data_IF_983226793831
#
_entry.id   IF_983226793831
#
_cell.length_a   1.000
_cell.length_b   1.000
_cell.length_c   1.000
_cell.angle_alpha   90.00
_cell.angle_beta   90.00
_cell.angle_gamma   90.00
#
_symmetry.space_group_name_H-M   'P 1'
#
loop_
_entity.id
_entity.type
_entity.pdbx_description
1 polymer ?
#
# COMPACT_ATOMS: atom_id res chain seq x y z
N UNK A 1 35.07 -28.75 -11.58
CA UNK A 1 35.14 -28.41 -9.97
C UNK A 1 34.30 -27.19 -9.57
N UNK A 2 33.30 -27.16 -9.47
CA UNK A 2 32.18 -25.98 -9.27
C UNK A 2 32.44 -25.92 -7.31
N UNK A 3 32.45 -24.36 -7.22
CA UNK A 3 33.44 -23.82 -6.06
C UNK A 3 32.46 -24.07 -4.83
N UNK A 4 33.11 -24.60 -3.40
CA UNK A 4 32.38 -24.22 -2.25
C UNK A 4 31.43 -24.09 -2.20
N UNK A 5 31.26 -22.75 -2.22
CA UNK A 5 30.29 -21.59 -2.19
C UNK A 5 29.25 -21.69 -3.21
N UNK A 6 29.21 -22.62 -4.35
CA UNK A 6 27.97 -23.13 -5.27
C UNK A 6 27.28 -24.01 -4.52
N UNK A 7 27.86 -24.77 -3.71
CA UNK A 7 27.21 -25.97 -3.49
C UNK A 7 26.12 -25.46 -2.15
N UNK A 8 26.46 -24.41 -1.23
CA UNK A 8 26.44 -23.77 -0.18
C UNK A 8 25.28 -22.72 -0.26
N UNK A 9 25.30 -22.23 -1.27
CA UNK A 9 24.51 -21.47 -1.94
C UNK A 9 22.96 -22.56 -2.90
N UNK A 10 23.17 -23.83 -3.19
CA UNK A 10 22.34 -24.20 -3.95
C UNK A 10 21.78 -25.29 -2.62
N UNK A 11 22.61 -25.45 -1.48
CA UNK A 11 21.72 -26.22 0.04
C UNK A 11 21.05 -25.01 0.35
N UNK A 12 21.65 -23.90 0.93
CA UNK A 12 20.61 -22.80 1.20
C UNK A 12 19.11 -22.62 0.56
N UNK A 13 19.31 -22.58 -0.80
CA UNK A 13 18.01 -21.95 -1.71
C UNK A 13 16.96 -23.45 -1.13
N UNK A 14 17.95 -25.13 -1.12
CA UNK A 14 17.19 -26.04 -0.88
C UNK A 14 16.64 -26.12 0.21
N UNK A 15 17.35 -25.87 0.97
CA UNK A 15 17.09 -25.72 2.55
C UNK A 15 16.17 -24.65 3.31
N UNK A 16 15.97 -23.53 2.80
CA UNK A 16 15.20 -22.23 2.46
C UNK A 16 13.85 -23.00 2.05
N UNK A 17 13.47 -24.05 2.89
CA UNK A 17 11.88 -25.01 2.57
C UNK A 17 10.86 -24.13 2.12
N UNK A 18 10.49 -23.56 1.14
CA UNK A 18 9.75 -23.09 0.65
C UNK A 18 7.91 -23.39 0.98
N UNK A 19 8.19 -25.01 0.67
CA UNK A 19 6.75 -25.41 1.08
C UNK A 19 6.33 -26.01 2.02
N UNK A 20 7.59 -26.07 2.99
CA UNK A 20 6.75 -26.76 4.32
C UNK A 20 6.25 -25.43 5.47
N UNK A 21 6.45 -24.28 4.59
CA UNK A 21 5.32 -23.22 5.27
C UNK A 21 4.08 -23.51 5.82
N UNK A 22 3.70 -23.60 7.02
CA UNK A 22 1.67 -24.04 7.52
C UNK A 22 1.08 -23.20 6.93
N UNK A 23 -0.02 -23.74 6.65
CA UNK A 23 -1.31 -22.78 6.44
C UNK A 23 -1.36 -21.61 6.87
N UNK A 24 -0.95 -21.22 8.38
CA UNK A 24 -1.36 -20.34 9.66
C UNK A 24 -0.09 -19.14 9.18
N UNK A 25 1.47 -19.72 8.77
CA UNK A 25 2.31 -19.00 8.46
C UNK A 25 1.97 -18.73 7.23
N UNK A 26 1.25 -19.04 5.64
CA UNK A 26 1.61 -18.33 4.85
C UNK A 26 0.31 -17.58 4.92
N UNK A 27 -0.47 -17.70 5.42
CA UNK A 27 -1.71 -16.83 5.88
C UNK A 27 -1.04 -15.08 6.93
N UNK A 28 -0.16 -14.89 7.07
CA UNK A 28 0.56 -14.12 8.10
C UNK A 28 0.32 -13.06 7.40
N UNK A 29 0.84 -12.76 6.64
CA UNK A 29 0.75 -11.49 5.95
C UNK A 29 -0.36 -10.91 4.46
N UNK A 30 -1.59 -11.25 5.47
CA UNK A 30 -2.88 -11.16 4.27
C UNK A 30 -3.36 -10.08 5.05
N UNK A 31 -3.79 -9.22 3.28
CA UNK A 31 -4.40 -7.69 3.48
C UNK A 31 -5.91 -8.29 3.70
N UNK A 32 -5.79 -7.33 4.70
CA UNK A 32 -7.69 -7.47 5.22
C UNK A 32 -8.59 -6.42 4.49
N UNK A 33 -9.65 -6.85 4.01
CA UNK A 33 -10.39 -6.38 3.04
C UNK A 33 -10.77 -4.95 2.96
N UNK A 34 -10.65 -4.44 4.47
CA UNK A 34 -10.97 -3.04 4.90
C UNK A 34 -9.79 -2.13 4.52
N UNK A 35 -9.03 -2.81 4.29
CA UNK A 35 -7.81 -1.99 4.16
C UNK A 35 -8.05 -1.43 2.25
N UNK A 36 -8.72 -1.86 1.71
CA UNK A 36 -8.74 -1.33 0.43
C UNK A 36 -9.20 0.20 0.32
N UNK A 37 -9.53 0.35 1.44
CA UNK A 37 -10.21 2.29 1.89
C UNK A 37 -8.78 3.03 1.75
N UNK A 38 -8.06 2.12 2.55
CA UNK A 38 -6.81 3.30 1.90
C UNK A 38 -5.77 2.77 0.05
N UNK A 39 -6.74 2.28 -0.91
CA UNK A 39 -5.94 2.31 -1.91
C UNK A 39 -6.48 3.99 -2.39
N UNK A 40 -7.55 4.79 -1.68
CA UNK A 40 -8.26 6.28 -2.51
C UNK A 40 -7.84 6.92 -0.95
N UNK A 41 -7.75 6.75 0.33
CA UNK A 41 -7.59 7.52 1.34
C UNK A 41 -6.04 7.00 2.10
N UNK A 42 -5.11 7.82 2.44
CA UNK A 42 -3.91 6.98 3.02
C UNK A 42 -4.01 6.81 4.11
N UNK A 43 -3.42 6.13 4.80
CA UNK A 43 -3.42 6.04 6.73
C UNK A 43 -4.92 6.10 6.88
N UNK A 44 -5.96 6.01 6.62
CA UNK A 44 -7.08 5.59 7.23
C UNK A 44 -7.29 5.22 8.33
N UNK A 45 -6.78 3.79 8.67
CA UNK A 45 -6.31 3.27 9.43
C UNK A 45 -5.29 2.92 10.46
N UNK A 46 -4.43 4.53 10.30
CA UNK A 46 -3.59 4.53 11.11
C UNK A 46 -2.10 3.93 10.54
N UNK A 47 -0.43 4.26 11.02
CA UNK A 47 0.11 3.55 10.69
C UNK A 47 0.80 2.58 12.20
N UNK A 48 1.73 2.00 11.60
CA UNK A 48 2.15 0.66 12.53
C UNK A 48 3.19 1.97 13.56
N UNK A 49 3.50 3.29 13.58
CA UNK A 49 3.97 4.04 14.63
C UNK A 49 2.68 4.40 15.76
N UNK A 50 1.15 4.44 15.35
CA UNK A 50 0.08 4.73 16.19
C UNK A 50 -0.15 3.70 17.25
N UNK A 51 0.72 2.60 17.28
CA UNK A 51 -0.04 1.05 18.09
C UNK A 51 -1.45 1.28 18.42
N UNK A 52 -2.17 0.79 18.06
CA UNK A 52 -3.52 0.31 18.77
C UNK A 52 -4.45 0.98 18.71
N UNK A 53 -5.15 1.39 17.20
CA UNK A 53 -6.06 2.76 16.43
C UNK A 53 -7.26 1.41 16.64
N UNK A 54 -8.28 1.74 16.94
CA UNK A 54 -9.80 1.03 16.81
C UNK A 54 -10.15 1.06 16.12
N UNK A 55 -9.69 1.75 14.87
CA UNK A 55 -9.90 1.38 13.18
C UNK A 55 -8.90 0.70 12.66
N UNK A 56 -7.38 0.10 12.92
CA UNK A 56 -6.93 -0.95 13.04
C UNK A 56 -6.85 -2.26 13.20
N UNK A 57 -7.95 -1.94 14.31
CA UNK A 57 -8.35 -3.15 15.28
C UNK A 57 -9.38 -3.96 14.36
N UNK A 58 -10.42 -3.36 13.72
CA UNK A 58 -11.57 -3.47 13.12
C UNK A 58 -10.65 -3.90 11.63
N UNK A 59 -9.74 -3.40 11.23
CA UNK A 59 -9.49 -3.62 9.61
C UNK A 59 -8.51 -4.48 10.34
N UNK A 60 -8.16 -5.32 11.17
CA UNK A 60 -7.52 -6.36 11.12
C UNK A 60 -5.71 -6.65 10.81
N UNK A 61 -5.72 -5.51 11.28
CA UNK A 61 -4.18 -4.11 10.98
C UNK A 61 -3.67 -4.24 12.84
N UNK A 62 -3.87 -4.78 13.59
CA UNK A 62 -3.37 -4.17 14.78
C UNK A 62 -2.71 -5.42 15.50
N UNK A 63 -2.52 -6.43 14.78
CA UNK A 63 -1.42 -8.09 15.33
C UNK A 63 -0.50 -7.84 15.14
N UNK A 64 0.35 -7.28 13.67
CA UNK A 64 1.41 -7.05 13.00
C UNK A 64 1.51 -6.03 12.77
N UNK A 65 3.10 -5.42 12.49
CA UNK A 65 3.54 -4.65 11.28
C UNK A 65 3.02 -4.95 9.92
N UNK A 66 2.47 -4.06 9.44
CA UNK A 66 1.71 -4.79 7.86
C UNK A 66 2.69 -4.83 7.29
N UNK A 67 2.87 -5.34 5.85
CA UNK A 67 3.84 -5.90 4.83
C UNK A 67 4.24 -4.65 3.73
N UNK A 68 2.82 -4.29 3.83
CA UNK A 68 3.11 -3.20 3.07
C UNK A 68 2.45 -1.89 3.95
N UNK A 69 3.22 -1.16 4.08
CA UNK A 69 2.76 0.02 4.63
C UNK A 69 1.87 0.87 4.40
N UNK A 70 1.74 1.04 3.49
CA UNK A 70 0.76 1.60 2.23
C UNK A 70 0.69 0.56 1.04
N UNK A 71 -0.75 0.72 0.24
CA UNK A 71 -1.13 0.32 -0.96
C UNK A 71 -1.98 1.27 -1.37
N UNK A 72 -1.74 2.66 -0.98
CA UNK A 72 -2.41 3.90 -2.00
C UNK A 72 -1.95 4.38 -3.08
N UNK A 73 -2.35 4.25 -4.13
CA UNK A 73 -2.32 4.20 -5.40
C UNK A 73 -2.66 5.41 -6.12
N UNK A 74 -2.90 6.62 -5.47
CA UNK A 74 -3.44 7.34 -5.58
C UNK A 74 -5.10 8.10 -6.11
N UNK A 75 -5.80 8.38 -5.30
CA UNK A 75 -7.12 8.63 -5.85
C UNK A 75 -7.95 8.84 -7.12
N UNK A 76 -6.64 9.66 -8.16
CA UNK A 76 -6.95 10.27 -9.11
C UNK A 76 -6.21 9.12 -10.46
N UNK A 77 -5.41 8.28 -9.76
CA UNK A 77 -5.13 6.81 -10.65
C UNK A 77 -6.13 5.96 -11.19
N UNK A 78 -6.57 5.86 -10.20
CA UNK A 78 -8.20 4.74 -9.75
C UNK A 78 -9.03 5.59 -10.38
N UNK A 79 -9.10 6.89 -10.47
CA UNK A 79 -10.05 7.66 -11.40
C UNK A 79 -10.24 6.96 -12.85
N UNK A 80 -9.12 7.75 -13.09
CA UNK A 80 -8.27 7.16 -14.64
C UNK A 80 -8.51 5.85 -14.97
N UNK A 81 -8.33 4.49 -13.81
CA UNK A 81 -8.45 3.38 -14.50
C UNK A 81 -10.42 3.14 -14.49
N UNK A 82 -10.89 3.32 -13.66
CA UNK A 82 -12.41 3.18 -13.31
C UNK A 82 -12.88 4.04 -14.95
N UNK A 83 -12.65 5.48 -15.14
CA UNK A 83 -12.94 5.49 -16.25
C UNK A 83 -12.49 5.05 -18.05
N UNK A 84 -10.96 4.97 -17.72
CA UNK A 84 -10.33 4.22 -19.03
C UNK A 84 -11.43 2.78 -18.88
N UNK A 85 -11.66 1.86 -18.00
CA UNK A 85 -12.79 0.92 -18.49
C UNK A 85 -14.04 1.50 -19.07
N UNK A 86 -14.58 2.39 -18.40
CA UNK A 86 -15.86 2.75 -18.45
C UNK A 86 -15.97 3.01 -19.80
N UNK A 87 -15.10 3.69 -20.71
CA UNK A 87 -15.19 4.55 -22.06
C UNK A 87 -14.83 3.19 -23.17
N UNK A 88 -15.74 2.22 -23.13
CA UNK A 88 -16.06 1.03 -23.99
C UNK A 88 -15.61 -0.07 -23.80
N UNK A 89 -15.96 -1.10 -24.53
CA UNK A 89 -16.07 -2.71 -24.67
C UNK A 89 -14.52 -3.36 -25.39
N UNK A 90 -13.74 -3.79 -24.58
CA UNK A 90 -12.67 -4.26 -24.92
C UNK A 90 -12.29 -5.93 -24.15
N UNK A 91 -12.36 -7.25 -24.83
CA UNK A 91 -11.80 -8.28 -24.11
C UNK A 91 -10.57 -8.09 -23.63
N UNK A 92 -9.35 -6.56 -24.14
CA UNK A 92 -8.34 -6.26 -23.48
C UNK A 92 -8.44 -5.76 -22.02
N UNK A 93 -9.59 -4.89 -22.22
CA UNK A 93 -9.94 -4.30 -20.60
C UNK A 93 -10.40 -5.18 -19.47
N UNK A 94 -11.35 -6.31 -20.22
CA UNK A 94 -12.21 -7.13 -18.90
C UNK A 94 -10.65 -7.83 -19.01
N UNK A 95 -9.57 -8.17 -19.49
CA UNK A 95 -8.54 -9.00 -18.96
C UNK A 95 -8.34 -8.60 -17.78
N UNK A 96 -7.52 -6.98 -18.11
CA UNK A 96 -6.71 -6.24 -17.36
C UNK A 96 -8.17 -6.13 -16.01
N UNK A 97 -9.09 -6.17 -15.71
CA UNK A 97 -9.90 -5.95 -15.04
C UNK A 97 -9.78 -7.31 -14.20
N UNK A 98 -10.34 -8.42 -14.73
CA UNK A 98 -9.90 -9.67 -14.37
C UNK A 98 -8.40 -9.61 -13.60
N UNK A 99 -7.84 -9.45 -13.90
CA UNK A 99 -6.22 -9.44 -13.77
C UNK A 99 -5.91 -8.92 -12.21
N UNK A 100 -6.43 -7.65 -12.41
CA UNK A 100 -6.66 -6.83 -11.04
C UNK A 100 -7.24 -7.24 -10.36
N UNK A 101 -8.42 -7.35 -10.51
CA UNK A 101 -9.52 -8.53 -9.37
C UNK A 101 -8.68 -9.79 -8.35
N UNK A 102 -7.98 -10.55 -9.45
CA UNK A 102 -7.44 -11.84 -9.43
C UNK A 102 -6.41 -11.43 -8.13
N UNK A 103 -5.68 -10.20 -8.52
CA UNK A 103 -4.56 -10.17 -7.90
C UNK A 103 -5.40 -9.56 -6.56
N UNK A 104 -6.33 -8.72 -6.31
CA UNK A 104 -6.71 -7.85 -5.24
C UNK A 104 -7.27 -9.08 -4.31
N UNK A 105 -7.88 -10.21 -4.66
CA UNK A 105 -8.80 -11.21 -4.10
C UNK A 105 -7.76 -11.94 -3.79
N UNK A 106 -6.61 -12.54 -4.45
CA UNK A 106 -5.47 -13.15 -3.73
C UNK A 106 -4.54 -12.50 -2.80
N UNK A 107 -4.62 -11.43 -2.59
CA UNK A 107 -3.94 -10.56 -1.82
C UNK A 107 -4.65 -10.55 -0.13
N UNK A 108 -6.07 -11.00 -0.50
CA UNK A 108 -6.99 -11.01 0.70
C UNK A 108 -6.66 -12.29 1.54
N UNK A 109 -5.64 -13.32 1.27
CA UNK A 109 -4.91 -14.45 1.75
C UNK A 109 -6.00 -15.22 2.94
N UNK A 110 -5.71 -15.07 3.71
CA UNK A 110 -6.70 -16.19 5.03
C UNK A 110 -8.16 -15.58 5.08
N UNK A 111 -8.29 -14.38 4.50
CA UNK A 111 -9.78 -13.84 4.85
C UNK A 111 -10.68 -14.39 3.94
N UNK A 112 -9.98 -15.21 2.28
CA UNK A 112 -11.03 -15.82 1.25
C UNK A 112 -10.88 -17.15 1.80
N UNK A 113 -11.89 -17.53 1.36
CA UNK A 113 -12.53 -18.98 2.07
C UNK A 113 -11.75 -19.95 0.45
N UNK A 114 -11.50 -21.15 1.34
CA UNK A 114 -10.35 -22.15 0.14
C UNK A 114 -9.17 -21.59 0.08
N UNK A 115 -8.86 -20.41 0.11
CA UNK A 115 -7.71 -19.76 0.09
C UNK A 115 -5.98 -21.28 0.40
N UNK A 116 -6.43 -22.28 1.31
CA UNK A 116 -5.27 -23.20 1.51
C UNK A 116 -5.33 -24.09 0.11
N UNK A 117 -6.61 -24.19 -0.95
CA UNK A 117 -6.79 -24.83 -2.05
C UNK A 117 -5.89 -23.83 -3.24
N UNK A 118 -6.16 -22.91 -3.39
CA UNK A 118 -5.60 -21.81 -4.01
C UNK A 118 -3.80 -21.97 -4.17
N UNK A 119 -3.36 -21.68 -2.91
CA UNK A 119 -1.65 -21.97 -2.42
C UNK A 119 -1.17 -23.08 -3.02
N UNK A 120 -2.00 -24.44 -3.24
CA UNK A 120 -1.38 -25.43 -4.12
C UNK A 120 -1.36 -25.42 -5.43
N UNK A 121 -1.82 -24.70 -6.05
CA UNK A 121 -1.70 -23.99 -7.87
C UNK A 121 -0.42 -23.72 -7.48
N UNK A 122 0.31 -24.32 -8.63
CA UNK A 122 1.64 -23.84 -8.99
C UNK A 122 1.89 -22.66 -9.22
N UNK A 123 2.95 -21.62 -9.11
CA UNK A 123 3.28 -20.44 -9.44
C UNK A 123 3.18 -19.42 -8.30
N UNK A 124 1.71 -19.75 -7.34
CA UNK A 124 1.33 -19.18 -6.10
C UNK A 124 2.30 -19.73 -4.97
N UNK A 125 2.80 -20.72 -4.93
CA UNK A 125 3.70 -20.93 -3.36
C UNK A 125 5.05 -19.86 -4.04
N UNK A 126 5.15 -19.16 -4.71
CA UNK A 126 6.49 -18.42 -5.12
C UNK A 126 5.73 -16.98 -3.98
N UNK A 127 4.57 -16.87 -3.79
CA UNK A 127 3.85 -15.45 -3.27
C UNK A 127 4.35 -16.21 -1.83
N UNK A 128 5.04 -16.03 -0.69
CA UNK A 128 5.27 -16.57 0.43
C UNK A 128 4.07 -15.26 1.28
N UNK A 129 3.93 -14.48 0.72
CA UNK A 129 2.44 -13.76 1.83
C UNK A 129 1.82 -12.99 0.23
N UNK A 130 0.75 -13.21 1.22
CA UNK A 130 -0.79 -12.73 -0.09
C UNK A 130 -0.69 -11.43 -0.54
N UNK A 131 -0.20 -10.61 0.51
CA UNK A 131 -0.17 -9.18 0.23
C UNK A 131 0.54 -8.63 -0.67
N UNK A 132 1.86 -9.41 -1.01
CA UNK A 132 2.51 -8.80 -2.58
C UNK A 132 2.08 -9.48 -3.59
N UNK A 133 0.61 -10.14 -3.70
CA UNK A 133 0.08 -9.76 -5.15
C UNK A 133 -0.79 -8.59 -5.39
N UNK A 134 -1.19 -7.21 -4.37
CA UNK A 134 -1.15 -5.84 -4.38
C UNK A 134 -0.31 -5.39 -5.70
N UNK A 135 1.29 -5.74 -5.00
CA UNK A 135 1.96 -5.19 -6.53
C UNK A 135 1.71 -5.73 -7.69
N UNK A 136 1.00 -6.78 -7.89
CA UNK A 136 0.74 -7.07 -8.96
C UNK A 136 -0.79 -6.55 -10.06
N UNK A 137 -1.64 -6.06 -8.97
CA UNK A 137 -2.77 -5.27 -9.13
C UNK A 137 -2.18 -4.16 -9.69
N UNK A 138 -1.14 -3.44 -9.43
CA UNK A 138 -0.57 -2.31 -9.71
C UNK A 138 -0.66 -1.92 -11.48
N UNK A 139 -0.08 -3.16 -11.66
CA UNK A 139 0.18 -3.33 -13.20
C UNK A 139 -1.07 -2.96 -14.07
N UNK A 140 -1.78 -3.45 -13.92
CA UNK A 140 -2.98 -3.60 -15.11
C UNK A 140 -4.27 -2.84 -14.93
N UNK A 141 -4.10 -1.63 -13.19
CA UNK A 141 -4.52 -0.84 -12.94
C UNK A 141 -3.94 1.06 -13.50
N UNK A 142 -2.30 0.96 -13.44
CA UNK A 142 -2.14 1.48 -14.35
C UNK A 142 -2.25 1.21 -15.57
N UNK A 143 -2.73 0.74 -16.51
CA UNK A 143 -2.66 0.39 -17.98
C UNK A 143 -4.41 1.07 -18.03
N UNK A 144 -5.22 0.56 -17.01
CA UNK A 144 -6.28 0.79 -17.62
C UNK A 144 -6.46 2.66 -17.21
N UNK A 145 -5.69 3.27 -16.10
CA UNK A 145 -5.18 4.33 -16.51
C UNK A 145 -4.86 5.11 -17.54
N UNK A 146 -3.98 4.79 -17.64
CA UNK A 146 -3.45 4.93 -19.55
C UNK A 146 -4.86 4.99 -20.02
N UNK A 147 -5.40 3.39 -20.90
CA UNK A 147 -6.94 4.35 -21.40
C UNK A 147 -7.94 4.70 -21.05
N UNK A 148 -7.58 5.31 -19.72
CA UNK A 148 -8.64 6.69 -18.96
C UNK A 148 -8.05 8.26 -19.71
N UNK A 149 -6.73 8.34 -19.65
CA UNK A 149 -6.32 9.61 -20.21
C UNK A 149 -6.41 9.23 -22.03
N UNK A 150 -6.15 8.04 -22.57
CA UNK A 150 -6.53 8.28 -24.13
C UNK A 150 -7.62 8.55 -24.59
N UNK A 151 -8.86 8.29 -23.14
CA UNK A 151 -9.88 8.51 -23.62
C UNK A 151 -10.46 10.15 -23.40
N UNK A 152 -9.54 11.00 -22.81
CA UNK A 152 -10.27 12.39 -23.15
C UNK A 152 -10.30 12.82 -24.33
N UNK A 153 -11.10 13.78 -24.45
CA UNK A 153 -12.14 14.03 -23.61
C UNK A 153 -13.42 13.90 -24.31
N UNK A 154 -13.55 12.63 -23.89
CA UNK A 154 -14.91 12.12 -23.89
C UNK A 154 -15.79 12.88 -22.59
N UNK A 155 -16.89 12.73 -22.90
CA UNK A 155 -17.89 13.45 -21.57
C UNK A 155 -17.92 12.33 -20.22
N UNK A 156 -17.53 12.79 -19.75
CA UNK A 156 -17.79 12.06 -18.19
C UNK A 156 -16.71 11.90 -17.17
N UNK A 157 -15.55 11.88 -17.85
CA UNK A 157 -14.58 12.17 -16.63
C UNK A 157 -14.63 13.08 -15.56
N UNK A 158 -14.71 14.44 -16.12
CA UNK A 158 -15.24 15.45 -14.20
C UNK A 158 -15.86 14.72 -12.97
N UNK A 159 -17.16 14.13 -13.40
CA UNK A 159 -17.77 13.64 -12.49
C UNK A 159 -17.15 12.33 -11.64
N UNK A 160 -16.17 11.26 -12.47
CA UNK A 160 -15.51 10.59 -11.71
C UNK A 160 -14.40 11.00 -10.96
N UNK A 161 -13.59 12.34 -11.40
CA UNK A 161 -12.54 13.14 -10.71
C UNK A 161 -12.98 13.94 -9.75
N UNK A 162 -14.20 14.43 -9.40
CA UNK A 162 -14.78 14.96 -8.47
C UNK A 162 -15.51 14.24 -7.31
N UNK A 163 -15.86 12.86 -7.96
CA UNK A 163 -17.08 11.63 -6.95
C UNK A 163 -15.58 11.46 -6.10
N UNK A 164 -14.57 10.44 -6.82
CA UNK A 164 -13.39 10.34 -5.92
C UNK A 164 -12.24 11.27 -4.98
N UNK A 165 -12.31 12.70 -5.82
CA UNK A 165 -11.54 13.64 -4.82
C UNK A 165 -12.87 13.58 -3.80
N UNK A 166 -14.03 14.06 -3.65
CA UNK A 166 -15.05 14.04 -3.00
C UNK A 166 -15.03 12.95 -1.92
N UNK A 167 -14.84 11.87 -2.63
CA UNK A 167 -14.81 10.91 -1.51
C UNK A 167 -13.33 10.69 -0.71
N UNK A 168 -12.64 10.70 -1.36
CA UNK A 168 -10.80 10.80 -0.58
C UNK A 168 -11.05 11.92 0.50
N UNK A 169 -11.90 12.91 0.32
CA UNK A 169 -11.70 13.95 1.33
C UNK A 169 -12.47 13.71 2.80
N UNK A 170 -13.40 12.74 2.26
CA UNK A 170 -14.83 12.66 3.21
C UNK A 170 -14.12 11.35 4.17
N UNK A 171 -13.42 10.49 3.15
CA UNK A 171 -12.65 8.86 3.51
C UNK A 171 -12.02 9.83 5.24
N UNK A 172 -10.54 10.49 4.86
CA UNK A 172 -9.66 11.29 5.56
C UNK A 172 -9.86 12.40 6.55
N UNK A 173 -11.31 12.76 6.31
CA UNK A 173 -12.05 13.64 7.34
C UNK A 173 -12.54 12.17 8.52
N UNK A 174 -13.21 11.54 7.86
CA UNK A 174 -14.14 10.54 8.47
C UNK A 174 -12.44 9.48 9.39
N UNK A 175 -11.95 9.01 8.92
CA UNK A 175 -10.77 8.81 9.56
C UNK A 175 -10.39 9.67 10.60
N UNK A 176 -10.29 10.81 9.66
CA UNK A 176 -9.94 12.02 11.30
C UNK A 176 -10.76 11.97 13.03
N UNK A 177 -11.76 12.23 12.18
CA UNK A 177 -12.89 12.36 13.11
C UNK A 177 -12.82 10.69 13.99
N UNK A 178 -12.74 10.02 13.74
CA UNK A 178 -12.90 8.70 14.30
C UNK A 178 -11.44 8.63 15.05
N UNK A 179 -10.26 8.73 14.68
CA UNK A 179 -8.74 9.27 15.34
C UNK A 179 -8.76 9.91 16.66
N UNK A 180 -9.53 11.19 16.13
CA UNK A 180 -9.06 12.29 17.10
C UNK A 180 -10.85 12.51 18.18
N UNK A 181 -11.72 12.11 17.42
CA UNK A 181 -13.08 12.09 18.77
C UNK A 181 -13.60 10.89 19.56
N UNK A 182 -13.73 9.82 19.17
CA UNK A 182 -14.37 8.71 19.37
C UNK A 182 -13.31 8.23 20.41
N UNK A 183 -11.88 7.75 19.75
CA UNK A 183 -10.55 6.51 20.02
C UNK A 183 -10.27 7.53 21.71
N UNK A 184 -9.91 8.69 21.59
CA UNK A 184 -9.13 9.25 23.05
C UNK A 184 -10.12 9.38 24.18
N UNK A 185 -11.57 9.57 23.62
CA UNK A 185 -12.98 9.78 24.37
C UNK A 185 -13.03 8.61 24.84
N UNK A 186 -13.13 7.00 24.03
CA UNK A 186 -13.31 5.94 24.67
C UNK A 186 -12.07 4.93 25.54
N UNK A 187 -11.17 5.32 25.20
CA UNK A 187 -10.01 4.96 25.90
C UNK A 187 -9.74 5.60 27.20
N UNK A 188 -10.34 6.71 27.73
CA UNK A 188 -10.01 7.63 28.92
C UNK A 188 -9.10 7.48 29.37
N UNK A 189 -8.27 8.94 28.33
CA UNK A 189 -6.83 9.26 27.79
C UNK A 189 -6.41 9.45 29.55
N UNK A 190 -5.24 8.98 29.35
CA UNK A 190 -4.75 9.40 31.06
C UNK A 190 -3.95 11.04 30.71
N UNK A 191 -4.69 11.85 32.03
CA UNK A 191 -3.96 13.57 32.21
C UNK A 191 -2.26 13.25 31.76
N UNK A 192 -1.59 13.87 31.22
CA UNK A 192 -0.16 14.41 31.32
C UNK A 192 0.27 13.93 30.60
N UNK A 193 0.12 13.58 29.49
CA UNK A 193 1.10 13.71 27.87
C UNK A 193 0.64 14.64 26.22
N UNK A 194 0.65 15.88 27.06
CA UNK A 194 0.65 16.65 26.32
C UNK A 194 1.31 16.71 24.06
N UNK A 195 2.52 16.02 25.05
CA UNK A 195 3.50 15.61 23.37
C UNK A 195 3.05 14.68 22.41
N UNK A 196 2.34 13.86 22.67
CA UNK A 196 1.35 13.01 21.91
C UNK A 196 0.02 13.74 21.48
N UNK A 197 -0.74 14.45 22.63
CA UNK A 197 -1.67 15.10 22.12
C UNK A 197 -0.90 16.35 20.99
N UNK A 198 0.00 16.93 20.99
CA UNK A 198 0.19 17.98 19.53
C UNK A 198 0.95 17.04 18.58
N UNK A 199 1.20 15.92 18.58
CA UNK A 199 1.86 14.78 17.44
C UNK A 199 0.56 14.43 16.57
N UNK A 200 -0.59 14.16 17.58
CA UNK A 200 -1.99 13.80 17.05
C UNK A 200 -2.43 15.44 16.46
N UNK A 201 -2.44 16.34 16.85
CA UNK A 201 -2.88 17.63 16.06
C UNK A 201 -2.29 18.13 14.76
N UNK A 202 -0.69 18.17 14.82
CA UNK A 202 0.03 17.89 13.79
C UNK A 202 -0.19 17.09 12.90
N UNK A 203 -0.22 15.67 13.28
CA UNK A 203 -0.81 14.81 12.06
C UNK A 203 -2.38 14.61 11.45
N UNK A 204 -3.21 15.69 12.17
CA UNK A 204 -4.57 15.92 11.94
C UNK A 204 -4.56 16.91 10.99
N UNK A 205 -4.16 17.96 11.40
CA UNK A 205 -4.06 19.36 10.14
C UNK A 205 -3.17 18.96 8.90
N UNK A 206 -2.08 18.26 8.97
CA UNK A 206 -1.69 17.85 7.83
C UNK A 206 -2.66 16.87 7.10
N UNK A 207 -3.66 16.35 7.66
CA UNK A 207 -4.40 15.43 6.65
C UNK A 207 -5.92 15.97 6.39
N UNK A 208 -6.06 16.99 7.21
CA UNK A 208 -7.08 17.88 6.78
C UNK A 208 -6.64 19.00 5.68
N UNK A 209 -5.77 19.79 5.88
CA UNK A 209 -5.18 20.56 4.70
C UNK A 209 -4.52 19.67 3.37
N UNK A 210 -4.16 17.84 3.26
CA UNK A 210 -4.00 17.16 2.62
C UNK A 210 -5.45 16.85 1.61
N UNK A 211 -6.72 16.49 2.20
CA UNK A 211 -7.87 16.31 1.96
C UNK A 211 -8.46 17.12 1.49
N UNK A 212 -8.29 18.74 2.07
CA UNK A 212 -8.87 20.21 1.57
C UNK A 212 -8.29 20.24 0.02
N UNK A 213 -6.47 20.13 -0.14
CA UNK A 213 -6.36 20.38 -0.82
C UNK A 213 -6.39 19.13 -2.04
N UNK A 214 -6.69 18.24 -2.02
CA UNK A 214 -7.05 17.01 -2.84
C UNK A 214 -8.24 17.65 -3.66
N UNK A 215 -9.53 17.94 -2.59
CA UNK A 215 -10.74 18.47 -2.89
C UNK A 215 -10.59 19.56 -4.17
N UNK A 216 -10.12 21.05 -3.36
CA UNK A 216 -9.42 22.08 -4.14
C UNK A 216 -9.35 21.51 -5.66
N UNK A 217 -7.82 20.95 -5.33
CA UNK A 217 -7.34 20.48 -6.97
C UNK A 217 -8.55 19.89 -7.69
N UNK A 218 -9.11 18.76 -7.33
CA UNK A 218 -10.00 18.29 -8.09
C UNK A 218 -11.06 18.85 -8.50
N UNK A 219 -11.80 19.85 -8.08
CA UNK A 219 -12.45 21.02 -8.09
C UNK A 219 -11.95 22.13 -9.21
N UNK A 220 -10.48 22.07 -8.90
CA UNK A 220 -10.02 23.37 -10.39
C UNK A 220 -9.78 22.83 -11.51
N UNK A 221 -9.53 21.21 -11.77
CA UNK A 221 -9.53 20.38 -12.97
C UNK A 221 -10.75 20.32 -13.39
N UNK A 222 -11.22 19.83 -12.29
CA UNK A 222 -12.86 19.74 -13.32
C UNK A 222 -13.41 20.95 -13.59
N UNK A 223 -13.59 21.92 -13.45
CA UNK A 223 -13.64 23.22 -13.74
C UNK A 223 -13.30 23.76 -15.02
N UNK A 224 -11.44 23.53 -15.06
CA UNK A 224 -10.40 23.85 -16.13
C UNK A 224 -11.00 22.84 -17.07
N UNK A 225 -11.16 21.37 -16.82
CA UNK A 225 -11.52 20.56 -18.02
C UNK A 225 -12.69 21.48 -19.19
N UNK A 226 -13.43 22.06 -19.26
CA UNK A 226 -13.77 23.21 -20.02
C UNK A 226 -13.59 23.97 -20.83
N UNK A 227 -12.29 24.70 -20.18
CA UNK A 227 -12.04 26.04 -20.40
C UNK A 227 -10.32 25.70 -21.01
N UNK A 228 -9.37 24.79 -20.70
CA UNK A 228 -8.70 24.60 -20.96
C UNK A 228 -7.84 22.97 -21.07
N UNK A 229 -8.55 22.26 -21.65
CA UNK A 229 -8.32 20.76 -21.72
C UNK A 229 -7.03 20.23 -21.63
N UNK A 230 -6.12 20.85 -22.34
CA UNK A 230 -4.87 19.82 -22.69
C UNK A 230 -4.61 20.88 -21.30
N UNK A 231 -4.30 21.91 -20.81
CA UNK A 231 -3.97 22.16 -19.49
C UNK A 231 -4.57 21.52 -18.06
N UNK A 232 -5.78 21.37 -17.95
CA UNK A 232 -6.22 20.31 -17.33
C UNK A 232 -5.71 19.07 -17.54
N UNK A 233 -5.15 18.25 -18.48
CA UNK A 233 -5.08 17.04 -18.74
C UNK A 233 -2.95 17.02 -17.90
N UNK A 234 -2.58 18.00 -18.22
CA UNK A 234 -1.30 17.69 -17.85
C UNK A 234 -0.59 18.31 -15.99
N UNK A 235 -2.36 19.15 -15.92
CA UNK A 235 -2.19 18.78 -14.70
C UNK A 235 -2.90 17.82 -13.58
N UNK A 236 -3.50 16.93 -14.39
CA UNK A 236 -4.36 16.07 -14.05
C UNK A 236 -3.12 15.05 -13.99
N UNK A 237 -2.26 14.61 -14.77
CA UNK A 237 -1.10 13.59 -14.73
C UNK A 237 -0.12 14.04 -13.37
N UNK A 238 0.58 15.46 -13.70
CA UNK A 238 1.14 15.68 -12.54
C UNK A 238 0.19 15.35 -10.95
N UNK A 239 -0.96 15.24 -10.69
CA UNK A 239 -1.33 15.19 -9.56
C UNK A 239 -1.36 13.67 -9.37
N UNK A 240 -1.66 12.71 -10.79
CA UNK A 240 -1.75 11.21 -10.06
C UNK A 240 -0.25 10.90 -9.80
N UNK A 241 0.59 11.47 -10.24
CA UNK A 241 2.29 10.98 -9.26
C UNK A 241 2.63 11.48 -8.92
N UNK A 242 2.24 13.05 -8.55
CA UNK A 242 2.68 13.53 -7.44
C UNK A 242 2.22 13.68 -5.75
N UNK A 243 0.54 12.75 -6.32
CA UNK A 243 -0.14 12.55 -4.92
C UNK A 243 0.54 11.20 -4.56
N UNK A 244 0.61 10.46 -4.72
CA UNK A 244 1.19 8.78 -4.51
C UNK A 244 2.49 9.39 -3.66
N UNK A 245 3.62 9.76 -4.78
CA UNK A 245 4.90 10.19 -4.26
C UNK A 245 4.83 10.93 -2.76
N UNK A 246 3.99 11.79 -2.46
CA UNK A 246 3.94 12.61 -1.09
C UNK A 246 3.13 11.73 -0.22
N UNK A 247 2.39 10.74 -0.76
CA UNK A 247 1.17 10.13 0.16
C UNK A 247 2.68 9.43 1.13
N UNK A 248 3.43 8.85 -0.06
CA UNK A 248 4.37 7.33 0.61
C UNK A 248 5.77 8.18 0.78
N UNK A 249 6.05 9.33 1.23
CA UNK A 249 7.51 9.80 1.18
C UNK A 249 7.39 9.42 2.83
N UNK A 250 6.89 9.26 3.91
CA UNK A 250 7.14 8.65 4.81
C UNK A 250 7.09 7.50 5.37
N UNK A 251 6.42 6.50 4.36
CA UNK A 251 6.90 5.03 4.13
C UNK A 251 8.01 4.73 3.85
N UNK A 252 8.66 5.63 2.92
CA UNK A 252 10.29 5.16 2.74
C UNK A 252 11.08 5.43 3.67
N UNK A 253 10.52 6.35 4.64
CA UNK A 253 11.38 6.36 6.10
C UNK A 253 12.06 5.16 6.68
N UNK A 254 11.99 3.75 6.19
CA UNK A 254 12.01 2.87 6.90
C UNK A 254 13.37 1.84 7.53
N UNK A 255 14.47 2.74 7.04
CA UNK A 255 15.71 3.06 7.28
C UNK A 255 15.67 3.90 8.37
N UNK A 256 15.59 3.73 9.52
CA UNK A 256 15.94 5.15 10.79
C UNK A 256 17.16 5.84 9.70
N UNK A 257 17.69 7.45 9.93
CA UNK A 257 18.27 7.89 9.64
C UNK A 257 19.94 7.61 10.20
N UNK A 258 20.07 7.06 11.55
CA UNK A 258 21.11 6.74 12.31
C UNK A 258 21.72 5.38 11.75
N UNK A 259 20.91 4.49 11.43
CA UNK A 259 21.26 3.30 10.64
C UNK A 259 22.29 3.89 9.16
N UNK A 260 21.69 4.90 8.37
CA UNK A 260 22.48 5.48 7.68
C UNK A 260 23.95 6.19 7.96
N UNK A 261 23.95 6.50 9.67
CA UNK A 261 24.63 6.98 9.89
C UNK A 261 25.53 6.07 10.57
N UNK A 262 25.23 4.98 11.18
CA UNK A 262 26.09 3.83 11.63
C UNK A 262 27.04 3.63 10.73
N UNK A 263 28.89 3.21 10.62
CA UNK A 263 28.98 2.56 9.71
C UNK A 263 28.79 1.23 10.56
N UNK A 264 28.39 0.17 9.60
CA UNK A 264 28.08 -1.22 9.81
C UNK A 264 29.47 -1.71 10.85
N UNK A 265 29.03 -2.47 12.09
CA UNK A 265 29.66 -3.12 12.96
C UNK A 265 30.73 -3.91 11.76
N UNK A 266 32.09 -3.28 11.57
CA UNK A 266 33.53 -4.29 10.92
C UNK A 266 33.29 -5.56 11.86
N UNK A 267 32.41 -6.71 11.91
CA UNK A 267 32.61 -8.17 12.12
C UNK A 267 34.39 -8.26 11.94
N UNK A 268 35.06 -8.18 12.97
CA UNK A 268 36.86 -8.19 12.63
C UNK A 268 36.49 -9.80 11.87
N UNK A 269 37.44 -9.87 10.89
CA UNK A 269 38.02 -11.19 9.67
C UNK A 269 38.70 -12.52 10.80
N UNK A 270 39.47 -11.59 11.74
CA UNK A 270 39.77 -12.85 12.70
C UNK A 270 38.65 -13.41 13.33
N UNK A 271 37.28 -13.87 13.48
CA UNK A 271 36.63 -14.50 13.91
C UNK A 271 35.84 -15.80 13.23
N UNK A 272 35.78 -15.50 12.33
CA UNK A 272 35.98 -17.08 11.29
C UNK A 272 37.02 -17.68 11.32
N UNK A 273 38.36 -17.53 11.06
CA UNK A 273 39.61 -18.54 11.43
C UNK A 273 39.22 -19.42 11.83
N UNK A 274 38.98 -18.74 13.57
CA UNK A 274 39.06 -20.03 14.64
C UNK A 274 38.22 -20.56 15.07
N UNK A 275 36.83 -20.71 14.37
CA UNK A 275 35.91 -21.54 14.67
C UNK A 275 36.07 -22.74 13.74
N UNK A 276 37.31 -22.79 12.21
CA UNK A 276 37.01 -23.44 11.21
C UNK A 276 38.54 -24.62 11.97
N UNK A 277 39.20 -24.13 13.26
CA UNK A 277 40.55 -24.83 13.60
C UNK A 277 39.68 -25.99 15.27
N UNK A 278 38.71 -25.56 15.23
CA UNK A 278 38.77 -26.71 16.62
C UNK A 278 37.45 -27.76 16.38
N UNK A 279 37.42 -28.03 14.92
CA UNK A 279 36.39 -29.13 14.81
C UNK A 279 37.09 -30.09 13.36
N UNK A 280 38.33 -30.64 13.79
CA UNK A 280 38.88 -31.45 13.32
C UNK A 280 39.67 -32.60 14.37
N UNK A 281 39.15 -33.79 15.10
CA UNK A 281 39.47 -34.77 15.58
C UNK A 281 40.71 -35.33 15.04
#
# INVERSE_FOLDING_TARGET
>A
MSSPHTYLLIQMIRDSDRRAIDAVEAGMWSLAPLRLVELVAPGVFGGPELGGSLLGFIAGTEQRVPFLSSIYLGGLALALALYGFSCGESRRRHCLVVMAAFAVIFAFGRFLPGFELIRCLPGFSLLRYPEKAMSLAVIPICVLAGFGVSAFPIRGLRRWVLGLFVLGGVLTLLSLSLHFGVLPWAQGYPEGKDELALQYRVVAAAACLRGGLVVLLGAIVSLGMRRWPQGSLRLLLSLAILDPALANQAVLRMVPLYFLRTSPIQVPASSEKSRVATEHP
#
